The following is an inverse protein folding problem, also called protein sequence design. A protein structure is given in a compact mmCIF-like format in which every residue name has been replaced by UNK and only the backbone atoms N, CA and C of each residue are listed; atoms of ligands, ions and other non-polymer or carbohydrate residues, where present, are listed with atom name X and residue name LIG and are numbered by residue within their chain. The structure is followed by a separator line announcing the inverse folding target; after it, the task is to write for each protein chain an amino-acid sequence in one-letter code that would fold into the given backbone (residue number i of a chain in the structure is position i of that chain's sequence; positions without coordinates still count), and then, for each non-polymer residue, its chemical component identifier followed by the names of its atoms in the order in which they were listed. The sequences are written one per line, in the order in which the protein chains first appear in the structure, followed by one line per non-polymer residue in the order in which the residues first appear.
data_IF_278167995216
#
_entry.id   IF_278167995216
#
_cell.length_a   1.000
_cell.length_b   1.000
_cell.length_c   1.000
_cell.angle_alpha   90.00
_cell.angle_beta   90.00
_cell.angle_gamma   90.00
#
_symmetry.space_group_name_H-M   'P 1'
#
loop_
_entity.id
_entity.type
_entity.pdbx_description
1 polymer ?
#
# COMPACT_ATOMS: atom_id res chain seq x y z
N UNK A 1 -17.68 1.74 10.99
CA UNK A 1 -17.04 1.46 9.62
C UNK A 1 -16.29 2.03 9.08
N UNK A 2 -16.73 3.49 9.03
CA UNK A 2 -15.43 4.48 8.21
C UNK A 2 -14.33 4.59 8.18
N UNK A 3 -13.87 4.83 9.74
CA UNK A 3 -12.49 4.52 10.28
C UNK A 3 -11.87 3.50 10.19
N UNK A 4 -12.30 1.98 9.62
CA UNK A 4 -11.69 1.07 9.33
C UNK A 4 -11.12 1.25 8.17
N UNK A 5 -12.07 1.08 7.75
CA UNK A 5 -11.86 1.43 6.07
C UNK A 5 -10.22 2.87 5.66
N UNK A 6 -10.52 3.97 6.27
CA UNK A 6 -9.83 4.63 6.22
C UNK A 6 -8.58 4.50 6.73
N UNK A 7 -8.01 3.54 7.48
CA UNK A 7 -6.89 2.79 8.18
C UNK A 7 -5.90 2.22 7.29
N UNK A 8 -7.00 1.25 6.45
CA UNK A 8 -6.25 0.21 5.76
C UNK A 8 -5.97 1.22 4.10
N UNK A 9 -6.65 2.30 3.81
CA UNK A 9 -6.65 2.60 2.35
C UNK A 9 -5.17 3.76 2.83
N UNK A 10 -5.13 4.19 4.42
CA UNK A 10 -3.77 5.03 4.53
C UNK A 10 -2.74 4.53 4.53
N UNK A 11 -2.50 3.18 5.03
CA UNK A 11 -1.81 2.27 5.23
C UNK A 11 -1.27 1.73 3.85
N UNK A 12 -2.16 1.19 2.71
CA UNK A 12 -2.18 0.50 1.88
C UNK A 12 -1.37 1.91 1.01
N UNK A 13 -1.99 3.68 0.85
CA UNK A 13 -1.16 4.69 0.25
C UNK A 13 0.00 4.88 0.38
N UNK A 14 0.66 4.68 1.90
CA UNK A 14 1.94 4.77 2.07
C UNK A 14 3.01 3.75 1.58
N UNK A 15 2.68 2.30 1.30
CA UNK A 15 3.06 1.19 1.14
C UNK A 15 3.32 1.66 0.05
N UNK A 16 2.56 1.71 -0.98
CA UNK A 16 2.29 2.51 -2.63
C UNK A 16 3.64 3.48 -3.08
N UNK A 17 3.41 4.61 -2.29
CA UNK A 17 4.65 5.51 -1.98
C UNK A 17 5.52 4.80 -1.81
N UNK A 18 6.36 4.33 -0.85
CA UNK A 18 7.23 3.80 -0.69
C UNK A 18 8.04 2.38 -2.08
N UNK A 19 7.05 1.94 -1.95
CA UNK A 19 7.28 1.20 -3.41
C UNK A 19 7.24 1.50 -4.73
N UNK A 20 6.94 3.32 -5.18
CA UNK A 20 7.15 3.61 -6.30
C UNK A 20 8.14 4.62 -5.74
N UNK A 21 8.82 4.84 -4.33
CA UNK A 21 10.08 5.52 -4.23
C UNK A 21 11.16 4.57 -4.69
N UNK A 22 11.28 3.11 -4.18
CA UNK A 22 12.17 2.30 -4.29
C UNK A 22 12.31 1.81 -5.90
N UNK A 23 11.14 1.53 -6.40
CA UNK A 23 11.35 1.30 -7.67
C UNK A 23 12.27 2.62 -8.29
N UNK A 24 11.81 4.09 -8.21
CA UNK A 24 12.80 5.19 -8.70
C UNK A 24 14.06 5.06 -8.54
N UNK A 25 14.59 4.59 -7.41
CA UNK A 25 16.25 4.23 -7.03
C UNK A 25 16.67 2.94 -7.06
N UNK A 26 15.93 2.55 -8.17
CA UNK A 26 16.19 1.21 -8.79
C UNK A 26 16.82 0.05 -7.37
N UNK A 27 15.86 0.16 -6.57
CA UNK A 27 16.62 -1.23 -5.15
C UNK A 27 15.13 -1.88 -5.40
N UNK A 28 15.42 -2.66 -5.17
CA UNK A 28 14.67 -4.11 -5.69
C UNK A 28 13.86 -4.10 -3.96
N UNK A 29 13.00 -3.52 -4.01
CA UNK A 29 12.02 -3.70 -2.72
C UNK A 29 11.52 -4.99 -2.91
N UNK A 30 11.41 -5.84 -2.04
CA UNK A 30 10.61 -7.16 -1.94
C UNK A 30 8.90 -6.89 -2.64
N UNK A 31 8.63 -7.73 -3.72
CA UNK A 31 7.49 -7.98 -4.10
C UNK A 31 6.32 -7.91 -3.32
N UNK A 32 6.47 -8.53 -2.08
CA UNK A 32 5.99 -8.30 -1.14
C UNK A 32 4.88 -7.54 -0.78
N UNK A 33 5.81 -6.45 -0.42
CA UNK A 33 5.60 -5.23 0.22
C UNK A 33 4.72 -4.54 -1.07
N UNK A 34 4.98 -4.30 -2.18
CA UNK A 34 3.41 -4.16 -3.46
C UNK A 34 2.56 -4.73 -3.21
N UNK A 35 2.85 -5.83 -2.93
CA UNK A 35 1.32 -6.44 -3.33
C UNK A 35 1.01 -6.98 -1.73
N UNK A 36 1.01 -6.48 -0.68
CA UNK A 36 0.88 -6.36 0.59
C UNK A 36 0.07 -4.81 0.43
N UNK A 37 0.96 -3.61 -0.01
CA UNK A 37 0.43 -2.45 -0.07
C UNK A 37 -1.19 -2.48 -0.99
N UNK A 38 -1.25 -3.30 -2.33
CA UNK A 38 -1.96 -3.23 -2.93
C UNK A 38 -3.12 -3.82 -2.31
N UNK A 39 -3.17 -4.86 -1.74
CA UNK A 39 -3.86 -5.63 -0.72
C UNK A 39 -4.74 -5.00 0.02
N UNK A 40 -3.86 -4.13 0.55
CA UNK A 40 -4.57 -3.09 1.87
C UNK A 40 -5.19 -2.27 1.07
N UNK A 41 -4.72 -1.30 -0.08
CA UNK A 41 -5.85 -0.68 -0.65
C UNK A 41 -6.92 -0.81 -0.86
N UNK A 42 -7.24 -2.45 -1.31
CA UNK A 42 -8.09 -2.99 -2.13
C UNK A 42 -8.76 -3.32 -0.76
N UNK A 43 -8.52 -3.36 -0.06
CA UNK A 43 -9.37 -3.85 1.71
C UNK A 43 -9.97 -2.39 1.77
N UNK A 44 -9.27 -1.32 1.72
CA UNK A 44 -9.82 -0.39 2.19
C UNK A 44 -10.76 0.34 1.51
N UNK A 45 -10.68 0.31 0.01
CA UNK A 45 -11.93 0.73 -0.94
C UNK A 45 -13.06 -0.26 -1.06
N UNK A 46 -13.14 -1.53 -0.50
CA UNK A 46 -14.71 -2.27 -0.27
C UNK A 46 -14.70 -2.30 0.76
N UNK A 47 -14.05 -1.48 1.89
CA UNK A 47 -14.81 -1.30 3.54
C UNK A 47 -15.49 -0.35 3.45
#
# INVERSE_FOLDING_TARGET
MEAFSGWFTFIGLLACLFGGFFTLRGKSIGPELIILGGLSLLVGWLA
#
